data_IF_087269938097
#
_entry.id   IF_087269938097
#
_cell.length_a   1.000
_cell.length_b   1.000
_cell.length_c   1.000
_cell.angle_alpha   90.00
_cell.angle_beta   90.00
_cell.angle_gamma   90.00
#
_symmetry.space_group_name_H-M   'P 1'
#
loop_
_entity.id
_entity.type
_entity.pdbx_description
1 polymer ?
#
# COMPACT_ATOMS: atom_id res chain seq x y z
N UNK A 1 -7.88 3.95 15.01
CA UNK A 1 -8.19 2.36 15.35
C UNK A 1 -9.73 2.43 16.17
N UNK A 2 -11.18 1.99 15.77
CA UNK A 2 -12.37 2.11 16.58
C UNK A 2 -12.40 0.68 17.12
N UNK A 3 -13.15 0.69 18.31
CA UNK A 3 -13.53 -0.61 18.57
C UNK A 3 -14.87 -0.96 19.56
N UNK A 4 -16.29 -1.36 19.05
CA UNK A 4 -17.25 -1.25 19.98
C UNK A 4 -17.77 -2.60 20.41
N UNK A 5 -18.19 -2.62 21.69
CA UNK A 5 -18.79 -4.15 21.41
C UNK A 5 -20.22 -4.25 22.35
N UNK A 6 -21.00 -4.32 21.68
CA UNK A 6 -22.87 -4.47 22.60
C UNK A 6 -23.33 -5.65 22.70
N UNK A 7 -22.89 -6.14 24.23
CA UNK A 7 -24.10 -7.47 24.09
C UNK A 7 -25.53 -7.05 24.45
N UNK A 8 -26.30 -7.52 23.77
CA UNK A 8 -27.81 -7.31 23.35
C UNK A 8 -28.48 -8.55 24.64
N UNK A 9 -27.66 -9.57 24.52
CA UNK A 9 -28.21 -10.65 25.47
C UNK A 9 -27.06 -11.54 26.15
N UNK A 10 -26.68 -12.18 27.29
CA UNK A 10 -26.03 -12.90 27.62
C UNK A 10 -25.08 -13.79 26.46
N UNK A 11 -26.06 -14.28 25.21
CA UNK A 11 -25.25 -15.28 24.16
C UNK A 11 -25.43 -14.47 22.73
N UNK A 12 -25.14 -12.97 23.16
CA UNK A 12 -24.92 -12.71 22.17
C UNK A 12 -24.28 -11.13 21.79
N UNK A 13 -23.78 -10.92 21.11
CA UNK A 13 -22.77 -9.36 20.54
C UNK A 13 -23.21 -8.91 19.25
N UNK A 14 -23.14 -8.16 19.22
CA UNK A 14 -22.69 -7.11 18.36
C UNK A 14 -21.05 -6.57 18.80
N UNK A 15 -20.28 -6.07 17.17
CA UNK A 15 -19.52 -5.78 17.31
C UNK A 15 -19.24 -4.82 15.96
N UNK A 16 -18.73 -3.37 16.24
CA UNK A 16 -17.95 -2.72 15.27
C UNK A 16 -16.70 -2.15 15.42
N UNK A 17 -16.04 -2.51 14.37
CA UNK A 17 -14.40 -1.94 14.42
C UNK A 17 -14.59 -1.17 12.87
N UNK A 18 -13.50 -0.27 13.40
CA UNK A 18 -12.84 0.65 12.16
C UNK A 18 -11.25 1.04 12.30
N UNK A 19 -10.89 1.41 11.28
CA UNK A 19 -9.16 1.70 11.17
C UNK A 19 -9.50 2.89 9.92
N UNK A 20 -8.92 3.73 10.04
CA UNK A 20 -7.79 4.65 8.72
C UNK A 20 -6.49 4.29 9.10
N UNK A 21 -5.69 4.46 7.61
CA UNK A 21 -4.15 4.16 7.32
C UNK A 21 -4.13 5.44 6.32
N UNK A 22 -3.43 6.03 6.81
CA UNK A 22 -2.64 7.05 5.78
C UNK A 22 -0.95 6.83 5.62
N UNK A 23 -0.75 6.50 4.57
CA UNK A 23 0.65 6.34 3.88
C UNK A 23 0.74 7.46 3.11
N UNK A 24 2.40 8.33 3.64
CA UNK A 24 3.17 9.11 2.55
C UNK A 24 4.35 8.81 2.92
N UNK A 25 4.87 8.90 1.70
CA UNK A 25 6.53 8.26 1.55
C UNK A 25 6.77 8.51 0.15
N UNK A 26 7.84 9.28 -0.01
CA UNK A 26 8.62 9.56 -1.42
C UNK A 26 10.22 9.82 -1.01
N UNK A 27 10.51 9.92 -2.25
CA UNK A 27 12.17 10.12 -2.56
C UNK A 27 12.39 11.64 -2.36
N UNK A 28 12.68 12.75 -1.48
CA UNK A 28 13.32 13.88 -1.84
C UNK A 28 13.67 13.79 -2.82
N UNK A 29 15.46 13.08 -2.90
CA UNK A 29 16.06 13.47 -4.11
C UNK A 29 17.12 11.87 -3.84
N UNK A 30 17.70 11.80 -5.18
CA UNK A 30 18.77 11.12 -5.55
C UNK A 30 19.41 11.66 -5.71
N UNK A 31 20.91 11.71 -5.53
CA UNK A 31 21.96 12.06 -5.46
C UNK A 31 23.23 10.82 -6.04
N UNK A 32 23.39 10.48 -7.49
CA UNK A 32 24.55 9.73 -7.82
C UNK A 32 26.04 10.41 -7.36
N UNK A 33 26.59 9.73 -6.75
CA UNK A 33 28.12 10.08 -6.41
C UNK A 33 28.83 8.90 -7.80
N UNK A 34 29.44 9.94 -8.61
CA UNK A 34 30.13 9.54 -9.40
C UNK A 34 31.12 8.37 -9.14
N UNK A 35 31.29 7.34 -9.71
CA UNK A 35 32.46 6.13 -8.62
C UNK A 35 34.25 6.87 -9.18
N UNK A 36 34.51 7.28 -7.96
CA UNK A 36 36.12 7.81 -8.41
C UNK A 36 37.12 6.54 -9.16
N UNK A 37 36.65 5.64 -9.29
CA UNK A 37 37.07 4.48 -10.55
C UNK A 37 36.76 4.30 -11.56
N UNK A 38 36.10 5.84 -11.85
CA UNK A 38 35.78 6.27 -13.65
C UNK A 38 36.80 7.07 -14.04
N UNK A 39 37.57 6.34 -15.25
CA UNK A 39 38.56 7.12 -15.42
C UNK A 39 37.80 7.90 -16.65
N UNK A 40 38.45 9.17 -16.12
CA UNK A 40 37.65 10.31 -16.73
C UNK A 40 37.95 11.08 -18.30
N UNK A 41 40.09 10.35 -18.34
CA UNK A 41 40.25 10.51 -19.21
C UNK A 41 39.91 9.56 -20.73
N UNK A 42 38.73 8.93 -20.82
CA UNK A 42 38.10 8.73 -21.57
C UNK A 42 37.02 9.29 -22.46
N UNK A 43 36.70 10.28 -21.22
CA UNK A 43 35.67 11.66 -21.61
C UNK A 43 36.37 13.03 -21.26
N UNK A 44 36.96 12.99 -22.60
CA UNK A 44 37.94 14.75 -22.50
C UNK A 44 36.53 15.83 -22.54
N UNK A 45 35.57 15.57 -22.26
CA UNK A 45 34.74 16.83 -22.17
C UNK A 45 33.57 16.81 -20.99
N UNK A 46 34.07 15.88 -20.13
CA UNK A 46 33.29 15.57 -18.74
C UNK A 46 32.83 14.39 -18.82
N UNK A 47 31.16 14.07 -18.10
CA UNK A 47 30.49 13.46 -18.29
C UNK A 47 29.72 12.93 -19.84
N UNK A 48 29.86 11.40 -20.08
CA UNK A 48 29.15 10.94 -21.06
C UNK A 48 28.34 11.32 -21.51
N UNK A 49 28.42 11.68 -22.97
CA UNK A 49 27.23 12.60 -23.37
C UNK A 49 26.57 12.10 -24.78
N UNK A 50 25.76 12.34 -25.46
CA UNK A 50 25.52 11.87 -26.88
C UNK A 50 26.34 12.27 -27.85
N UNK A 51 26.70 11.30 -28.34
CA UNK A 51 28.42 11.48 -29.43
C UNK A 51 29.43 10.80 -29.16
N UNK A 52 29.57 10.56 -27.50
CA UNK A 52 30.90 10.05 -27.55
C UNK A 52 30.85 8.51 -27.65
N UNK A 53 31.69 7.65 -27.30
CA UNK A 53 32.18 6.38 -27.69
C UNK A 53 30.72 5.47 -27.78
N UNK A 54 30.50 4.88 -29.14
CA UNK A 54 29.02 3.99 -28.91
C UNK A 54 29.40 2.81 -28.98
N UNK A 55 30.29 2.75 -27.98
CA UNK A 55 30.88 1.05 -27.68
C UNK A 55 31.02 1.38 -26.12
N UNK A 56 30.55 2.42 -25.29
CA UNK A 56 30.69 2.37 -24.39
C UNK A 56 29.29 2.26 -23.44
N UNK A 57 29.27 1.27 -23.04
CA UNK A 57 27.93 1.11 -22.26
C UNK A 57 27.24 1.95 -21.80
N UNK A 58 27.99 3.10 -21.09
CA UNK A 58 27.75 4.21 -20.69
C UNK A 58 26.94 5.57 -21.80
N UNK A 59 26.97 5.26 -22.74
CA UNK A 59 27.26 5.93 -23.98
C UNK A 59 25.27 5.77 -24.13
N UNK A 60 24.31 5.30 -23.42
CA UNK A 60 23.23 5.60 -23.99
C UNK A 60 22.04 6.11 -22.69
N UNK A 61 22.63 6.27 -22.24
CA UNK A 61 21.75 7.00 -20.66
C UNK A 61 22.04 8.26 -20.21
N UNK A 62 21.63 9.14 -20.88
CA UNK A 62 21.04 10.32 -19.76
C UNK A 62 20.20 9.70 -19.38
N UNK A 63 20.76 9.75 -18.02
CA UNK A 63 19.69 9.50 -16.77
C UNK A 63 19.41 10.61 -16.26
N UNK A 64 18.49 11.24 -16.85
CA UNK A 64 17.50 12.45 -15.89
C UNK A 64 16.69 11.70 -15.32
N UNK A 65 16.95 11.98 -13.67
CA UNK A 65 16.38 11.41 -12.38
C UNK A 65 15.95 12.99 -12.24
N UNK A 66 15.23 13.64 -12.55
CA UNK A 66 14.68 15.10 -12.25
C UNK A 66 13.43 14.60 -12.17
N UNK A 67 12.59 13.65 -12.57
CA UNK A 67 11.14 12.88 -12.73
C UNK A 67 11.20 12.28 -11.86
N UNK A 68 12.66 11.51 -11.09
CA UNK A 68 11.90 10.46 -10.24
C UNK A 68 11.24 10.53 -8.86
N UNK A 69 10.77 11.99 -8.37
CA UNK A 69 10.15 12.36 -7.53
C UNK A 69 9.03 12.20 -7.38
N UNK A 70 7.97 12.20 -9.28
CA UNK A 70 7.31 11.92 -9.76
C UNK A 70 6.47 10.47 -9.56
N UNK A 71 7.72 9.39 -9.73
CA UNK A 71 7.44 8.13 -10.09
C UNK A 71 7.42 7.56 -9.06
N UNK A 72 8.09 7.50 -7.64
CA UNK A 72 8.11 7.41 -6.18
C UNK A 72 7.22 7.67 -5.19
N UNK A 73 6.48 8.52 -5.62
CA UNK A 73 5.75 8.91 -4.54
C UNK A 73 4.82 8.06 -4.13
N UNK A 74 4.14 8.01 -3.24
CA UNK A 74 3.46 7.18 -2.43
C UNK A 74 2.26 7.92 -1.82
N UNK A 75 1.03 7.84 -1.66
CA UNK A 75 0.09 8.81 -1.38
C UNK A 75 -1.08 7.54 -1.15
N UNK A 76 -1.35 7.15 -0.32
CA UNK A 76 -2.41 6.07 -0.02
C UNK A 76 -3.45 6.22 0.53
N UNK A 77 -4.30 6.27 1.09
CA UNK A 77 -5.63 6.57 1.78
C UNK A 77 -6.35 4.67 2.28
N UNK A 78 -6.34 3.94 3.41
CA UNK A 78 -7.24 2.88 3.62
C UNK A 78 -7.96 2.85 4.40
N UNK A 79 -9.59 2.97 4.20
CA UNK A 79 -10.53 3.12 5.47
C UNK A 79 -10.96 1.35 5.45
N UNK A 80 -11.11 0.90 6.81
CA UNK A 80 -11.59 -0.62 7.00
C UNK A 80 -12.52 -0.12 8.06
N UNK A 81 -14.01 -0.82 8.07
CA UNK A 81 -14.93 -0.75 8.92
C UNK A 81 -15.57 -1.90 8.53
N UNK A 82 -15.75 -2.71 9.91
CA UNK A 82 -16.34 -4.19 10.32
C UNK A 82 -17.66 -3.93 10.97
N UNK A 83 -18.89 -4.78 10.51
CA UNK A 83 -19.59 -4.81 11.60
C UNK A 83 -20.11 -5.91 11.89
N UNK A 84 -20.04 -6.94 12.53
CA UNK A 84 -20.53 -8.69 13.07
C UNK A 84 -20.86 -8.40 14.01
N UNK A 85 -21.61 -9.87 14.31
CA UNK A 85 -22.21 -10.37 15.29
C UNK A 85 -21.98 -11.80 15.87
N UNK A 86 -22.31 -12.06 16.81
CA UNK A 86 -21.81 -14.07 17.27
C UNK A 86 -23.18 -13.85 18.06
N UNK A 87 -23.54 -14.94 18.17
CA UNK A 87 -24.87 -15.50 19.00
C UNK A 87 -24.48 -17.04 18.64
N UNK A 88 -24.65 -17.44 20.31
CA UNK A 88 -25.22 -18.92 20.97
C UNK A 88 -26.14 -19.45 21.49
N UNK A 89 -26.57 -20.00 20.34
CA UNK A 89 -27.86 -20.35 20.85
C UNK A 89 -28.16 -21.68 21.73
N UNK A 90 -27.02 -22.39 22.51
CA UNK A 90 -27.06 -23.44 23.23
C UNK A 90 -25.21 -23.19 23.25
N UNK A 91 -25.00 -24.16 24.38
CA UNK A 91 -23.55 -24.10 24.63
C UNK A 91 -22.65 -24.67 23.88
N UNK A 92 -23.06 -25.67 22.89
CA UNK A 92 -22.77 -26.57 22.01
C UNK A 92 -22.80 -25.43 20.19
N UNK A 93 -23.84 -24.62 20.44
CA UNK A 93 -23.90 -24.38 18.85
C UNK A 93 -23.80 -22.73 18.92
N UNK A 94 -22.88 -21.77 17.66
CA UNK A 94 -23.03 -20.25 18.08
C UNK A 94 -22.98 -19.77 16.18
N UNK A 95 -23.46 -19.09 15.89
CA UNK A 95 -23.79 -18.60 14.80
C UNK A 95 -22.87 -17.10 14.89
N UNK A 96 -22.12 -16.58 13.43
CA UNK A 96 -21.24 -15.45 13.59
C UNK A 96 -21.55 -15.13 12.14
N UNK A 97 -21.52 -13.94 11.84
CA UNK A 97 -21.33 -13.29 10.61
C UNK A 97 -20.60 -11.60 10.81
N UNK A 98 -19.96 -11.65 9.69
CA UNK A 98 -19.79 -10.17 9.70
C UNK A 98 -19.59 -9.48 8.12
N UNK A 99 -20.22 -8.06 8.11
CA UNK A 99 -19.50 -7.32 7.04
C UNK A 99 -18.61 -6.40 6.77
N UNK A 100 -17.64 -6.65 6.50
CA UNK A 100 -16.92 -5.63 6.38
C UNK A 100 -16.70 -4.75 5.02
N UNK A 101 -16.01 -3.46 5.18
CA UNK A 101 -15.96 -2.41 3.99
C UNK A 101 -14.68 -1.91 4.25
N UNK A 102 -13.97 -1.91 2.58
CA UNK A 102 -12.45 -1.40 2.75
C UNK A 102 -12.52 -0.81 1.82
N UNK A 103 -12.33 0.78 1.98
CA UNK A 103 -12.21 1.61 1.18
C UNK A 103 -10.70 2.25 0.82
N UNK A 104 -10.12 2.32 -0.65
CA UNK A 104 -8.82 2.57 -1.02
C UNK A 104 -8.89 3.69 -1.51
N UNK A 105 -8.08 4.81 -1.67
CA UNK A 105 -7.91 5.91 -2.45
C UNK A 105 -6.06 5.85 -2.76
N UNK A 106 -5.79 6.32 -3.92
CA UNK A 106 -4.82 6.32 -4.27
C UNK A 106 -4.92 7.74 -5.16
N UNK A 107 -3.83 8.47 -4.07
CA UNK A 107 -3.84 9.88 -4.78
C UNK A 107 -2.77 10.53 -5.86
N UNK A 108 -2.09 9.20 -5.77
CA UNK A 108 -0.87 9.79 -6.85
C UNK A 108 -0.67 8.69 -7.68
N UNK A 109 -1.62 8.27 -8.14
CA UNK A 109 -1.40 6.37 -9.26
C UNK A 109 -0.69 7.01 -10.53
N UNK A 110 0.84 6.13 -10.32
CA UNK A 110 1.60 6.26 -11.31
C UNK A 110 1.60 5.11 -12.64
N UNK A 111 1.33 3.49 -11.92
CA UNK A 111 1.28 2.48 -13.26
C UNK A 111 -0.28 2.50 -12.98
N UNK A 112 -0.94 2.25 -12.28
CA UNK A 112 -2.41 1.94 -12.21
C UNK A 112 -3.21 3.07 -10.89
N UNK A 113 -4.36 3.35 -11.37
CA UNK A 113 -5.37 4.13 -10.27
C UNK A 113 -5.41 2.78 -9.57
N UNK A 114 -5.35 2.44 -8.27
CA UNK A 114 -5.68 1.47 -6.59
C UNK A 114 -6.92 1.86 -6.29
N UNK A 115 -7.29 2.91 -7.17
CA UNK A 115 -8.96 3.47 -6.06
C UNK A 115 -9.99 2.49 -6.44
N UNK A 116 -10.36 2.00 -5.11
CA UNK A 116 -11.82 1.30 -5.09
C UNK A 116 -12.01 0.90 -3.46
N UNK A 117 -13.35 0.19 -3.96
CA UNK A 117 -13.96 -0.13 -3.04
C UNK A 117 -14.11 -1.74 -2.80
N UNK A 118 -13.99 -2.41 -1.80
CA UNK A 118 -14.64 -3.94 -0.96
C UNK A 118 -15.11 -4.17 -0.18
N UNK A 119 -16.28 -4.76 -0.66
CA UNK A 119 -17.35 -5.53 0.41
C UNK A 119 -17.12 -7.20 0.75
N UNK A 120 -16.88 -7.14 1.81
CA UNK A 120 -16.63 -8.52 2.32
C UNK A 120 -17.85 -8.91 2.99
N UNK A 121 -18.45 -10.30 2.88
CA UNK A 121 -19.65 -10.76 4.03
C UNK A 121 -18.91 -12.18 4.22
N UNK A 122 -19.10 -12.28 5.19
CA UNK A 122 -18.68 -13.46 5.86
C UNK A 122 -19.96 -13.99 6.90
N UNK A 123 -19.76 -15.48 7.46
CA UNK A 123 -20.87 -16.17 8.14
C UNK A 123 -20.73 -17.44 8.42
N UNK A 124 -20.90 -17.84 9.59
CA UNK A 124 -20.47 -19.82 9.61
C UNK A 124 -21.19 -19.89 11.21
N UNK A 125 -21.11 -20.88 11.46
CA UNK A 125 -21.27 -21.76 12.37
C UNK A 125 -20.38 -22.87 13.30
N UNK A 126 -20.26 -22.48 14.52
CA UNK A 126 -19.47 -23.26 15.22
C UNK A 126 -20.03 -24.26 16.13
N UNK A 127 -19.37 -25.27 16.42
CA UNK A 127 -20.32 -26.60 17.06
C UNK A 127 -18.95 -27.21 17.69
N UNK A 128 -19.27 -27.18 19.00
CA UNK A 128 -18.08 -27.69 20.07
C UNK A 128 -19.13 -29.11 20.65
N UNK A 129 -18.43 -30.21 20.87
CA UNK A 129 -18.78 -31.37 21.30
C UNK A 129 -17.68 -32.08 22.33
#
# INVERSE_FOLDING_TARGET
MLDARWKFHERGEIYLTGSMTTTDAGFNSITLVPNDDVDMTLFPDGLPGPGDDPTSPLHFHDYDFSGINEYSDLEYDEMRATLGFTFKTREAIGFYGAVSLYDFSDDDPYIQDGTGSVTVVNGGLTWSF
#
